data_IF_276917549871
#
_entry.id   IF_276917549871
#
_cell.length_a   1.000
_cell.length_b   1.000
_cell.length_c   1.000
_cell.angle_alpha   90.00
_cell.angle_beta   90.00
_cell.angle_gamma   90.00
#
_symmetry.space_group_name_H-M   'P 1'
#
loop_
_entity.id
_entity.type
_entity.pdbx_description
1 polymer ?
#
# COMPACT_ATOMS: atom_id res chain seq x y z
N UNK A 1 -43.94 -22.91 -17.00
CA UNK A 1 -43.14 -24.22 -15.91
C UNK A 1 -41.74 -23.18 -16.11
N UNK A 2 -41.26 -22.49 -15.10
CA UNK A 2 -39.92 -21.94 -14.50
C UNK A 2 -38.56 -22.76 -14.08
N UNK A 3 -37.62 -23.23 -14.91
CA UNK A 3 -36.53 -24.11 -14.83
C UNK A 3 -35.92 -22.82 -13.82
N UNK A 4 -35.84 -22.86 -12.28
CA UNK A 4 -35.13 -22.58 -11.46
C UNK A 4 -33.59 -23.69 -11.84
N UNK A 5 -32.72 -22.70 -12.80
CA UNK A 5 -31.14 -23.86 -12.29
C UNK A 5 -30.44 -23.24 -10.58
N UNK A 6 -30.39 -24.17 -10.46
CA UNK A 6 -29.59 -24.55 -9.05
C UNK A 6 -28.20 -23.25 -9.58
N UNK A 7 -27.72 -22.30 -8.75
CA UNK A 7 -27.08 -21.54 -8.97
C UNK A 7 -26.06 -22.33 -7.91
N UNK A 8 -25.71 -23.41 -7.59
CA UNK A 8 -24.66 -23.97 -6.96
C UNK A 8 -23.31 -22.97 -6.62
N UNK A 9 -23.55 -22.00 -5.82
CA UNK A 9 -22.60 -21.23 -4.91
C UNK A 9 -21.25 -21.66 -4.54
N UNK A 10 -20.22 -22.07 -5.54
CA UNK A 10 -19.61 -22.64 -4.87
C UNK A 10 -19.11 -22.43 -3.34
N UNK A 11 -18.64 -23.59 -2.40
CA UNK A 11 -18.46 -23.22 -1.13
C UNK A 11 -16.70 -22.49 -1.50
N UNK A 12 -16.26 -21.15 -1.28
CA UNK A 12 -15.18 -20.58 -1.23
C UNK A 12 -14.01 -20.89 0.01
N UNK A 13 -14.54 -21.67 0.71
CA UNK A 13 -13.93 -22.78 1.88
C UNK A 13 -13.57 -23.88 1.36
N UNK A 14 -13.87 -24.56 0.00
CA UNK A 14 -14.24 -25.62 -0.30
C UNK A 14 -14.41 -26.66 0.28
N UNK A 15 -15.44 -26.73 1.36
CA UNK A 15 -16.22 -27.87 2.45
C UNK A 15 -15.61 -27.43 3.32
N UNK A 16 -13.95 -26.75 3.62
CA UNK A 16 -13.20 -26.86 5.30
C UNK A 16 -14.18 -26.20 6.30
N UNK A 17 -14.09 -27.16 7.28
CA UNK A 17 -15.21 -26.76 8.43
C UNK A 17 -14.37 -25.93 9.66
N UNK A 18 -12.94 -25.96 9.53
CA UNK A 18 -12.14 -25.80 10.32
C UNK A 18 -11.90 -24.59 10.18
N UNK A 19 -12.00 -23.38 10.97
CA UNK A 19 -12.34 -21.73 10.95
C UNK A 19 -10.90 -21.49 10.35
N UNK A 20 -10.06 -21.86 10.72
CA UNK A 20 -8.63 -21.00 10.83
C UNK A 20 -8.07 -21.99 9.64
N UNK A 21 -8.51 -23.08 9.10
CA UNK A 21 -7.68 -23.73 7.51
C UNK A 21 -8.14 -22.94 6.42
N UNK A 22 -9.63 -22.33 6.74
CA UNK A 22 -10.56 -21.77 5.85
C UNK A 22 -9.43 -21.01 4.39
N UNK A 23 -9.92 -20.59 3.69
CA UNK A 23 -9.03 -19.93 2.54
C UNK A 23 -9.30 -18.27 2.57
N UNK A 24 -10.53 -17.96 2.80
CA UNK A 24 -10.95 -16.44 3.71
C UNK A 24 -9.95 -16.14 4.59
N UNK A 25 -10.13 -16.82 5.76
CA UNK A 25 -9.38 -16.63 6.52
C UNK A 25 -7.53 -16.55 6.94
N UNK A 26 -7.35 -17.35 5.99
CA UNK A 26 -5.79 -16.98 5.09
C UNK A 26 -5.33 -15.70 4.27
N UNK A 27 -6.69 -15.68 3.44
CA UNK A 27 -6.04 -14.17 2.74
C UNK A 27 -6.73 -12.73 3.84
N UNK A 28 -7.60 -13.01 4.92
CA UNK A 28 -7.49 -12.16 5.50
C UNK A 28 -6.36 -11.70 6.18
N UNK A 29 -5.91 -12.41 7.24
CA UNK A 29 -4.56 -12.61 7.66
C UNK A 29 -3.31 -12.50 6.69
N UNK A 30 -3.19 -12.93 5.65
CA UNK A 30 -2.20 -12.55 4.72
C UNK A 30 -2.00 -10.96 4.03
N UNK A 31 -3.62 -10.38 3.76
CA UNK A 31 -3.70 -9.16 3.84
C UNK A 31 -3.63 -8.05 4.43
N UNK A 32 -3.48 -8.33 5.90
CA UNK A 32 -3.01 -7.81 7.31
C UNK A 32 -1.65 -7.51 7.29
N UNK A 33 -1.10 -8.72 7.48
CA UNK A 33 0.82 -8.71 7.91
C UNK A 33 1.22 -8.33 6.23
N UNK A 34 0.64 -8.29 4.99
CA UNK A 34 1.30 -7.31 3.93
C UNK A 34 1.43 -6.20 3.91
N UNK A 35 -0.04 -6.16 4.55
CA UNK A 35 -0.36 -4.32 4.50
C UNK A 35 0.80 -3.38 5.75
N UNK A 36 1.06 -4.20 7.15
CA UNK A 36 2.11 -3.98 7.43
C UNK A 36 3.31 -3.85 7.56
N UNK A 37 3.74 -4.71 6.23
CA UNK A 37 5.37 -4.85 6.01
C UNK A 37 5.20 -3.88 4.88
N UNK A 38 3.90 -3.40 4.04
CA UNK A 38 4.03 -2.07 3.10
C UNK A 38 4.11 -1.00 3.66
N UNK A 39 3.59 -0.68 4.91
CA UNK A 39 3.32 0.42 5.70
C UNK A 39 4.91 0.64 5.91
N UNK A 40 5.70 -0.61 6.92
CA UNK A 40 7.24 -0.12 7.02
C UNK A 40 7.80 0.24 5.69
N UNK A 41 7.43 -0.47 4.54
CA UNK A 41 8.56 0.01 3.16
C UNK A 41 7.80 1.57 3.19
N UNK A 42 6.85 1.86 2.96
CA UNK A 42 6.33 3.56 2.73
C UNK A 42 7.28 4.07 3.74
N UNK A 43 7.27 4.17 5.04
CA UNK A 43 7.32 4.81 5.90
C UNK A 43 9.37 4.46 6.03
N UNK A 44 9.79 3.75 5.54
CA UNK A 44 11.32 3.94 5.42
C UNK A 44 11.27 4.88 4.09
N UNK A 45 10.80 4.84 3.13
CA UNK A 45 10.93 5.89 1.74
C UNK A 45 10.55 7.05 1.98
N UNK A 46 9.38 7.42 2.85
CA UNK A 46 9.00 8.66 3.53
C UNK A 46 10.02 9.23 3.93
N UNK A 47 11.22 8.60 5.27
CA UNK A 47 11.47 8.88 5.63
C UNK A 47 13.20 9.16 4.74
N UNK A 48 13.25 8.65 3.87
CA UNK A 48 14.44 9.33 2.65
C UNK A 48 13.94 10.43 2.09
N UNK A 49 12.64 10.61 1.32
CA UNK A 49 12.17 11.66 0.64
C UNK A 49 12.37 13.09 1.87
N UNK A 50 12.32 13.02 2.84
CA UNK A 50 12.12 13.62 4.41
C UNK A 50 13.63 14.72 4.10
N UNK A 51 14.62 13.91 3.96
CA UNK A 51 15.91 14.39 4.09
C UNK A 51 16.45 16.38 3.38
N UNK A 52 16.45 16.87 4.50
CA UNK A 52 16.85 18.32 4.14
C UNK A 52 17.01 18.54 2.89
N UNK A 53 18.23 17.95 2.70
CA UNK A 53 19.40 18.13 1.21
C UNK A 53 18.54 18.04 0.12
N UNK A 54 17.80 17.00 0.36
CA UNK A 54 16.77 16.63 -1.18
C UNK A 54 15.86 17.72 -1.01
N UNK A 55 14.76 17.75 0.32
CA UNK A 55 13.60 19.14 0.04
C UNK A 55 14.27 20.12 -0.14
N UNK A 56 15.49 20.85 0.27
CA UNK A 56 15.91 22.34 -0.23
C UNK A 56 16.16 22.04 -1.81
N UNK A 57 16.88 20.95 -2.45
CA UNK A 57 17.17 21.15 -3.93
C UNK A 57 16.17 20.52 -4.85
N UNK A 58 15.39 19.76 -4.27
CA UNK A 58 14.17 19.10 -5.33
C UNK A 58 12.86 19.88 -5.12
N UNK A 59 12.69 19.71 -3.73
CA UNK A 59 11.25 20.13 -3.25
C UNK A 59 10.97 18.66 -2.62
N UNK A 60 9.51 18.72 -1.83
CA UNK A 60 8.47 18.05 -1.24
C UNK A 60 7.74 16.87 -1.64
N UNK A 61 7.66 17.21 -2.91
CA UNK A 61 6.76 16.62 -3.61
C UNK A 61 6.48 15.24 -3.11
N UNK A 62 7.79 14.21 -3.43
CA UNK A 62 7.72 12.76 -3.39
C UNK A 62 7.50 12.56 -2.00
N UNK A 63 7.94 13.35 -0.93
CA UNK A 63 7.54 12.92 0.37
C UNK A 63 6.20 13.23 1.05
N UNK A 64 5.42 13.91 0.47
CA UNK A 64 3.86 14.09 0.25
C UNK A 64 3.36 13.08 -0.29
N UNK A 65 3.56 12.67 -1.38
CA UNK A 65 3.18 11.62 -2.52
C UNK A 65 3.61 10.21 -1.27
N UNK A 66 4.23 9.81 -0.95
CA UNK A 66 4.52 8.47 0.31
C UNK A 66 3.72 9.19 1.40
N UNK A 67 3.27 10.42 1.97
CA UNK A 67 2.20 10.17 2.98
C UNK A 67 1.28 10.24 2.39
N UNK A 68 0.55 10.26 1.58
CA UNK A 68 -0.65 9.89 0.78
C UNK A 68 -0.92 8.66 0.50
N UNK A 69 0.05 7.65 0.08
CA UNK A 69 0.10 6.39 -0.12
C UNK A 69 -0.01 5.88 1.20
N UNK A 70 0.36 5.97 2.57
CA UNK A 70 0.37 5.38 3.86
C UNK A 70 -0.89 5.75 4.11
N UNK A 71 -1.64 6.80 4.21
CA UNK A 71 -2.71 7.53 4.63
C UNK A 71 -4.05 6.62 4.09
N UNK A 72 -4.23 6.28 2.62
CA UNK A 72 -4.82 5.19 1.87
C UNK A 72 -4.58 3.97 2.07
N UNK A 73 -3.31 3.52 2.52
CA UNK A 73 -3.26 1.94 2.75
C UNK A 73 -3.69 1.91 3.78
N UNK A 74 -3.66 2.75 5.09
CA UNK A 74 -3.79 3.35 6.76
C UNK A 74 -5.91 2.87 6.60
N UNK A 75 -6.25 3.69 5.56
CA UNK A 75 -7.47 3.94 5.46
C UNK A 75 -8.24 2.60 5.06
N UNK A 76 -7.56 1.91 3.72
CA UNK A 76 -7.96 0.81 3.38
C UNK A 76 -8.09 -0.37 4.40
N UNK A 77 -7.02 -0.61 5.13
CA UNK A 77 -6.82 -1.79 6.04
C UNK A 77 -8.16 -1.13 7.36
N UNK A 78 -7.94 -0.28 7.68
CA UNK A 78 -8.94 0.13 9.07
C UNK A 78 -10.38 -0.28 8.33
N UNK A 79 -10.55 0.35 7.64
CA UNK A 79 -12.47 0.31 6.49
C UNK A 79 -12.66 -1.23 6.45
N UNK A 80 -11.53 -1.70 6.07
CA UNK A 80 -11.89 -3.05 6.08
C UNK A 80 -12.02 -3.97 7.19
N UNK A 81 -11.10 -3.55 8.06
CA UNK A 81 -11.66 -4.40 9.35
C UNK A 81 -12.60 -4.07 9.82
N UNK A 82 -12.99 -3.08 9.87
CA UNK A 82 -14.59 -2.15 10.49
C UNK A 82 -15.53 -3.16 9.63
N UNK A 83 -15.75 -3.39 8.50
CA UNK A 83 -15.81 -4.02 7.67
C UNK A 83 -16.35 -5.38 7.84
N UNK A 84 -15.49 -6.02 8.18
CA UNK A 84 -15.30 -7.76 8.66
C UNK A 84 -15.51 -8.20 9.94
N UNK A 85 -15.35 -7.49 10.90
CA UNK A 85 -15.80 -7.42 12.25
C UNK A 85 -17.33 -6.97 12.60
N UNK A 86 -17.77 -6.47 11.71
CA UNK A 86 -19.19 -5.53 11.76
C UNK A 86 -19.05 -4.54 12.77
N UNK A 87 -18.19 -3.98 13.07
CA UNK A 87 -18.22 -3.17 14.45
C UNK A 87 -19.53 -2.04 14.50
N UNK A 88 -19.36 -1.53 13.43
CA UNK A 88 -20.82 -0.78 12.62
C UNK A 88 -21.39 -0.96 11.76
N UNK A 89 -23.06 -2.41 12.15
CA UNK A 89 -23.33 -3.02 11.53
C UNK A 89 -24.20 -2.44 10.33
N UNK A 90 -24.60 -1.04 10.62
CA UNK A 90 -25.60 -0.11 9.68
C UNK A 90 -24.92 0.35 9.22
N UNK A 91 -23.35 0.47 9.21
CA UNK A 91 -23.25 1.25 8.46
C UNK A 91 -22.07 0.77 7.47
N UNK A 92 -22.15 -1.09 7.45
CA UNK A 92 -21.06 -1.85 7.16
C UNK A 92 -20.70 -1.89 5.38
N UNK A 93 -21.98 -2.06 4.63
CA UNK A 93 -21.71 -1.25 3.14
C UNK A 93 -20.98 -0.15 3.15
N UNK A 94 -21.54 0.80 3.56
CA UNK A 94 -20.33 2.34 3.24
C UNK A 94 -18.88 1.94 3.91
N UNK A 95 -18.82 0.91 4.72
CA UNK A 95 -17.32 1.07 5.45
C UNK A 95 -16.52 -0.25 4.18
N UNK A 96 -17.01 -0.86 3.73
CA UNK A 96 -16.27 -1.38 2.31
C UNK A 96 -16.60 -0.98 1.54
N UNK A 97 -17.14 0.38 0.54
CA UNK A 97 -16.87 0.80 -0.61
C UNK A 97 -15.58 2.19 -0.37
N UNK A 98 -15.64 2.31 0.97
CA UNK A 98 -14.87 3.30 1.50
C UNK A 98 -13.32 2.10 1.79
N UNK A 99 -13.29 1.52 1.70
CA UNK A 99 -12.50 0.15 1.67
C UNK A 99 -11.75 0.20 0.27
N UNK A 100 -12.57 -0.06 -0.40
CA UNK A 100 -12.82 -0.45 -2.07
C UNK A 100 -12.20 1.02 -2.53
N UNK A 101 -12.55 2.00 -2.47
CA UNK A 101 -12.39 3.72 -3.01
C UNK A 101 -10.80 4.20 -2.62
N UNK A 102 -10.33 4.00 -1.17
CA UNK A 102 -9.29 4.32 -0.55
C UNK A 102 -8.33 3.47 -1.06
N UNK A 103 -8.64 1.82 -1.38
CA UNK A 103 -7.57 1.26 -2.23
C UNK A 103 -7.41 1.53 -4.16
N UNK A 104 -8.52 2.10 -4.57
CA UNK A 104 -8.31 2.27 -5.74
C UNK A 104 -7.46 3.86 -5.78
N UNK A 105 -7.36 4.78 -4.64
CA UNK A 105 -6.59 5.78 -4.32
C UNK A 105 -5.53 5.45 -4.32
N UNK A 106 -5.25 4.67 -3.63
CA UNK A 106 -3.89 4.03 -3.30
C UNK A 106 -2.61 4.14 -4.90
N UNK A 107 -3.98 3.06 -5.75
CA UNK A 107 -3.14 2.59 -6.96
C UNK A 107 -3.08 3.65 -7.97
N UNK A 108 -3.95 4.88 -7.90
CA UNK A 108 -3.42 5.70 -8.63
C UNK A 108 -2.44 6.90 -8.66
N UNK A 109 -2.39 6.79 -7.04
CA UNK A 109 -1.42 7.85 -6.24
C UNK A 109 0.01 6.85 -6.53
N UNK A 110 -0.08 5.61 -6.65
CA UNK A 110 1.41 4.97 -6.67
C UNK A 110 1.82 5.10 -8.13
N UNK A 111 0.53 5.15 -9.33
CA UNK A 111 1.03 5.19 -10.59
C UNK A 111 1.29 6.75 -10.64
N UNK A 112 0.65 7.74 -10.31
CA UNK A 112 1.45 9.19 -9.88
C UNK A 112 3.11 9.33 -9.81
N UNK A 113 3.30 8.34 -8.13
CA UNK A 113 4.86 8.20 -8.10
C UNK A 113 5.62 7.29 -9.04
N UNK A 114 5.40 6.82 -9.34
CA UNK A 114 5.93 5.91 -10.41
C UNK A 114 6.31 6.96 -11.84
N UNK A 115 5.54 7.61 -12.25
CA UNK A 115 5.57 8.28 -13.58
C UNK A 115 6.46 9.79 -13.23
N UNK A 116 6.02 10.59 -12.23
CA UNK A 116 6.27 11.57 -11.86
C UNK A 116 8.08 11.49 -11.08
N UNK A 117 8.16 10.17 -10.39
CA UNK A 117 9.51 10.63 -9.09
C UNK A 117 10.45 9.40 -9.90
N UNK A 118 9.99 8.21 -10.68
CA UNK A 118 10.71 6.90 -10.87
C UNK A 118 11.24 6.76 -11.75
N UNK A 119 11.58 7.43 -12.63
CA UNK A 119 11.93 7.61 -13.73
C UNK A 119 13.44 7.81 -14.09
N UNK A 120 14.07 7.27 -15.20
CA UNK A 120 15.81 7.49 -15.53
C UNK A 120 15.54 8.95 -15.77
N UNK A 121 14.94 9.65 -16.43
CA UNK A 121 14.85 10.96 -16.77
C UNK A 121 14.66 12.00 -15.50
N UNK A 122 13.96 11.51 -14.66
CA UNK A 122 13.81 12.22 -13.27
C UNK A 122 15.33 12.55 -12.72
N UNK A 123 15.61 11.34 -12.68
CA UNK A 123 17.21 10.77 -11.76
C UNK A 123 18.26 11.35 -12.09
N UNK A 124 18.18 11.48 -13.61
CA UNK A 124 19.16 12.19 -14.10
C UNK A 124 19.39 13.98 -13.94
N UNK A 125 17.49 14.71 -14.11
CA UNK A 125 17.11 15.85 -13.74
C UNK A 125 17.82 16.29 -12.31
N UNK A 126 17.54 15.26 -11.32
CA UNK A 126 17.47 15.62 -9.87
C UNK A 126 18.66 15.59 -9.19
N UNK A 127 19.86 14.75 -10.16
CA UNK A 127 21.16 14.53 -9.75
C UNK A 127 22.03 16.05 -10.59
N UNK A 128 21.39 16.50 -11.81
CA UNK A 128 21.94 17.74 -11.77
C UNK A 128 21.71 19.63 -11.06
N UNK A 129 20.06 19.07 -10.61
CA UNK A 129 19.65 20.11 -9.79
C UNK A 129 20.48 20.11 -8.14
N UNK A 130 20.80 18.96 -7.49
CA UNK A 130 21.58 18.65 -6.77
C UNK A 130 23.17 18.83 -6.74
N UNK A 131 23.84 19.03 -7.72
CA UNK A 131 24.59 19.08 -8.14
C UNK A 131 25.01 20.75 -8.26
N UNK A 132 23.99 21.28 -9.00
CA UNK A 132 24.06 22.40 -8.96
C UNK A 132 23.96 22.95 -7.42
N UNK A 133 23.17 22.83 -6.70
CA UNK A 133 22.86 23.50 -5.24
C UNK A 133 24.13 23.05 -4.49
N UNK A 134 24.56 22.03 -4.71
CA UNK A 134 25.72 21.85 -4.08
C UNK A 134 26.65 23.02 -4.44
N UNK A 135 27.03 23.32 -5.67
CA UNK A 135 28.19 24.02 -6.06
C UNK A 135 27.85 25.06 -5.70
N UNK A 136 26.56 26.01 -5.49
CA UNK A 136 26.22 27.36 -5.46
C UNK A 136 26.03 27.54 -3.82
N UNK A 137 26.26 26.39 -2.76
CA UNK A 137 25.59 27.01 -1.62
C UNK A 137 26.85 25.83 -1.15
N UNK A 138 28.04 26.22 -0.87
CA UNK A 138 28.81 25.27 0.24
C UNK A 138 29.26 25.60 0.91
N UNK A 139 28.52 26.45 1.36
CA UNK A 139 28.55 27.00 3.10
C UNK A 139 27.15 26.26 4.00
N UNK A 140 26.34 25.85 3.27
CA UNK A 140 25.29 25.19 3.81
C UNK A 140 25.17 24.36 4.02
N UNK A 141 24.71 24.10 5.75
CA UNK A 141 25.10 23.01 6.81
C UNK A 141 24.64 21.46 6.19
N UNK A 142 23.90 21.69 5.49
CA UNK A 142 23.23 20.30 4.64
C UNK A 142 24.52 19.52 3.66
N UNK A 143 25.09 20.52 2.94
CA UNK A 143 26.41 20.14 1.62
C UNK A 143 27.25 19.74 2.35
N UNK A 144 27.77 20.49 3.69
CA UNK A 144 28.96 20.20 4.28
C UNK A 144 28.49 18.84 4.92
N UNK A 145 27.66 18.39 5.76
CA UNK A 145 27.01 17.41 6.52
C UNK A 145 27.29 16.39 5.43
N UNK A 146 26.86 16.34 4.22
CA UNK A 146 26.86 15.54 2.86
C UNK A 146 28.42 15.20 2.30
N UNK A 147 29.00 16.60 1.59
CA UNK A 147 30.61 16.39 1.87
C UNK A 147 31.93 15.19 2.37
N UNK A 148 31.31 15.90 3.89
CA UNK A 148 31.73 14.82 4.92
C UNK A 148 31.28 13.81 5.18
N UNK A 149 30.10 13.12 4.93
CA UNK A 149 29.77 11.68 5.19
C UNK A 149 30.45 10.86 3.90
N UNK A 150 30.52 11.56 2.50
CA UNK A 150 31.11 10.46 1.47
C UNK A 150 32.36 11.26 1.05
N UNK A 151 33.18 11.73 2.47
CA UNK A 151 34.51 12.09 2.18
C UNK A 151 35.02 12.71 0.92
N UNK A 152 34.28 13.92 0.27
CA UNK A 152 34.00 14.59 -1.04
C UNK A 152 35.33 15.88 -0.62
N UNK A 153 36.48 16.30 -0.47
CA UNK A 153 37.53 17.31 -0.24
C UNK A 153 37.47 18.10 -1.62
N UNK A 154 36.82 17.72 -2.51
CA UNK A 154 36.30 18.99 -3.70
C UNK A 154 35.52 18.95 -4.92
N UNK A 155 34.66 19.70 -5.10
CA UNK A 155 33.38 20.32 -5.74
C UNK A 155 33.56 20.40 -7.12
N UNK A 156 34.57 19.83 -7.54
CA UNK A 156 34.94 19.64 -8.93
C UNK A 156 35.52 17.98 -9.35
N UNK A 157 35.40 17.31 -8.43
CA UNK A 157 35.35 15.79 -8.03
C UNK A 157 34.61 14.89 -9.17
N UNK A 158 35.22 13.58 -9.96
CA UNK A 158 33.71 13.12 -10.34
C UNK A 158 33.29 11.87 -9.23
N UNK A 159 33.92 11.74 -7.99
CA UNK A 159 33.26 11.04 -6.78
C UNK A 159 32.31 12.32 -6.20
N UNK A 160 32.46 13.52 -5.97
CA UNK A 160 30.86 14.22 -6.33
C UNK A 160 30.00 13.93 -7.13
N UNK A 161 30.23 13.52 -8.38
CA UNK A 161 28.73 13.25 -9.45
C UNK A 161 29.07 12.21 -9.20
N UNK A 162 29.30 10.60 -8.82
CA UNK A 162 28.95 9.62 -8.30
C UNK A 162 28.12 9.73 -7.55
N UNK A 163 28.66 10.45 -5.84
CA UNK A 163 27.69 9.94 -4.83
C UNK A 163 26.29 10.77 -4.71
N UNK A 164 26.64 12.03 -5.76
CA UNK A 164 25.25 12.57 -5.83
C UNK A 164 24.17 11.27 -6.68
N UNK A 165 24.45 10.76 -7.93
CA UNK A 165 24.17 9.91 -8.32
C UNK A 165 23.17 8.99 -7.54
N UNK A 166 24.07 8.48 -6.85
CA UNK A 166 24.06 7.12 -5.86
C UNK A 166 23.08 7.44 -4.74
N UNK A 167 22.87 8.82 -4.02
CA UNK A 167 22.43 9.83 -3.44
C UNK A 167 20.79 9.79 -3.86
N UNK A 168 21.06 10.43 -5.17
CA UNK A 168 19.26 10.11 -5.89
C UNK A 168 18.61 8.99 -6.27
N UNK A 169 19.38 7.86 -6.37
CA UNK A 169 18.92 6.53 -7.39
C UNK A 169 18.45 6.14 -5.95
N UNK A 170 18.85 6.12 -5.08
CA UNK A 170 18.19 5.62 -4.05
C UNK A 170 16.52 6.36 -3.61
N UNK A 171 16.76 7.58 -3.83
CA UNK A 171 15.41 7.94 -3.70
C UNK A 171 14.38 8.11 -4.95
N UNK A 172 14.71 7.80 -6.35
CA UNK A 172 14.30 7.72 -7.32
C UNK A 172 13.87 6.17 -7.75
N UNK A 173 15.09 5.45 -8.77
CA UNK A 173 14.92 4.22 -8.94
C UNK A 173 14.92 3.40 -7.96
N UNK A 174 15.72 3.36 -7.06
CA UNK A 174 15.97 2.58 -6.21
C UNK A 174 14.95 2.03 -4.95
N UNK A 175 13.75 3.53 -4.73
CA UNK A 175 12.46 3.56 -4.33
C UNK A 175 11.98 2.29 -4.85
N UNK A 176 11.71 3.03 -6.34
CA UNK A 176 10.70 2.06 -7.17
C UNK A 176 10.73 0.48 -7.19
N UNK A 177 11.91 0.08 -7.37
CA UNK A 177 12.10 -1.44 -7.10
C UNK A 177 11.77 -1.97 -6.12
N UNK A 178 12.04 -1.49 -4.83
CA UNK A 178 11.55 -1.69 -3.17
C UNK A 178 9.84 -1.54 -3.41
N UNK A 179 9.36 -0.35 -3.81
CA UNK A 179 7.95 -0.38 -3.74
C UNK A 179 6.79 -1.00 -4.50
N UNK A 180 7.33 -1.01 -5.78
CA UNK A 180 6.35 -1.50 -6.67
C UNK A 180 6.11 -3.00 -6.72
N UNK A 181 7.30 -3.92 -6.12
CA UNK A 181 7.03 -5.44 -5.90
C UNK A 181 5.67 -5.77 -4.85
N UNK A 182 5.89 -5.33 -3.82
CA UNK A 182 4.89 -4.95 -2.05
C UNK A 182 3.85 -4.51 -2.90
N UNK A 183 3.56 -3.47 -3.36
CA UNK A 183 2.46 -3.05 -3.49
C UNK A 183 1.81 -3.76 -4.67
N UNK A 184 2.55 -4.20 -5.48
CA UNK A 184 1.63 -5.36 -6.66
C UNK A 184 0.95 -6.85 -5.97
N UNK A 185 1.71 -7.31 -5.30
CA UNK A 185 1.36 -8.66 -4.01
C UNK A 185 0.14 -7.72 -3.35
N UNK A 186 0.30 -6.42 -2.74
CA UNK A 186 -0.81 -6.29 -2.00
C UNK A 186 -2.00 -5.88 -2.92
N UNK A 187 -2.12 -4.99 -3.81
CA UNK A 187 -3.00 -5.05 -4.83
C UNK A 187 -3.85 -6.63 -5.28
N UNK A 188 -2.71 -7.47 -5.48
CA UNK A 188 -3.50 -9.00 -5.73
C UNK A 188 -4.31 -9.64 -4.53
N UNK A 189 -3.89 -8.97 -3.35
CA UNK A 189 -4.28 -9.58 -2.00
C UNK A 189 -5.51 -8.73 -1.65
N UNK A 190 -5.79 -7.22 -1.99
CA UNK A 190 -6.88 -6.80 -1.51
C UNK A 190 -7.99 -6.78 -2.88
N UNK A 191 -7.82 -7.23 -3.71
CA UNK A 191 -8.82 -7.83 -4.67
C UNK A 191 -9.25 -8.71 -4.51
N UNK A 192 -8.44 -9.68 -4.06
CA UNK A 192 -9.03 -11.57 -3.61
C UNK A 192 -10.14 -11.36 -2.29
N UNK A 193 -9.56 -10.15 -1.81
CA UNK A 193 -10.06 -10.23 -0.30
C UNK A 193 -11.84 -9.28 -0.12
N UNK A 194 -11.32 -8.05 -1.20
CA UNK A 194 -12.57 -7.62 -1.72
C UNK A 194 -13.60 -8.67 -2.05
N UNK A 195 -13.49 -9.73 -3.34
CA UNK A 195 -14.24 -10.58 -4.30
C UNK A 195 -14.50 -11.42 -2.61
N UNK A 196 -13.60 -11.68 -1.93
CA UNK A 196 -14.11 -13.03 -1.06
C UNK A 196 -15.45 -12.15 0.09
N UNK A 197 -15.19 -11.01 0.33
CA UNK A 197 -16.25 -9.99 1.29
C UNK A 197 -17.78 -10.12 0.50
N UNK A 198 -17.67 -9.90 -1.02
CA UNK A 198 -18.69 -9.93 -1.94
C UNK A 198 -19.69 -10.75 -2.03
N UNK A 199 -19.00 -12.01 -1.92
CA UNK A 199 -19.62 -13.54 -1.73
C UNK A 199 -20.07 -14.26 -0.36
N UNK A 200 -18.98 -13.69 0.55
CA UNK A 200 -19.93 -13.78 2.22
C UNK A 200 -20.89 -13.00 2.57
N UNK A 201 -21.34 -12.00 1.82
CA UNK A 201 -21.94 -11.17 1.94
C UNK A 201 -23.27 -11.43 1.61
N UNK A 202 -23.39 -12.20 0.22
CA UNK A 202 -24.63 -13.21 -0.63
C UNK A 202 -24.82 -14.55 0.36
N UNK A 203 -23.82 -15.21 0.31
CA UNK A 203 -24.21 -16.34 1.48
C UNK A 203 -25.34 -15.91 2.45
N UNK A 204 -24.88 -14.77 3.34
CA UNK A 204 -25.81 -14.52 4.53
C UNK A 204 -27.28 -13.80 4.46
N UNK A 205 -27.06 -13.16 2.87
CA UNK A 205 -28.55 -12.99 2.50
C UNK A 205 -29.60 -13.91 1.78
N UNK A 206 -28.79 -14.64 1.40
CA UNK A 206 -29.82 -15.98 0.92
C UNK A 206 -30.03 -17.31 2.07
N UNK A 207 -29.39 -16.89 3.39
CA UNK A 207 -29.76 -17.96 4.59
C UNK A 207 -30.45 -17.49 5.54
N UNK A 208 -30.80 -15.81 5.10
CA UNK A 208 -31.89 -15.07 6.05
C UNK A 208 -33.45 -15.09 4.96
N UNK A 209 -33.16 -15.29 3.66
CA UNK A 209 -34.83 -15.96 2.88
C UNK A 209 -34.88 -17.04 2.90
N UNK A 210 -34.38 -17.60 3.62
CA UNK A 210 -34.56 -19.13 4.16
C UNK A 210 -34.90 -19.64 5.34
N UNK A 211 -35.57 -19.01 6.01
CA UNK A 211 -35.38 -19.13 7.66
C UNK A 211 -36.86 -20.09 7.33
N UNK A 212 -36.55 -21.36 6.95
CA UNK A 212 -37.65 -22.81 8.05
C UNK A 212 -36.43 -22.70 9.14
N UNK A 213 -37.10 -22.72 10.43
CA UNK A 213 -36.36 -22.55 11.46
C UNK A 213 -34.94 -22.81 11.74
N UNK A 214 -34.15 -22.49 12.91
CA UNK A 214 -33.57 -23.22 13.87
C UNK A 214 -33.74 -24.68 13.91
N UNK A 215 -33.75 -25.74 14.03
CA UNK A 215 -34.10 -27.41 14.90
C UNK A 215 -32.99 -26.74 15.87
N UNK A 216 -33.27 -26.61 17.26
CA UNK A 216 -32.31 -26.56 18.32
C UNK A 216 -32.74 -28.12 18.00
N UNK A 217 -32.04 -29.10 18.98
CA UNK A 217 -31.72 -30.38 19.71
C UNK A 217 -32.50 -30.12 21.01
N UNK A 218 -34.06 -30.76 20.84
CA UNK A 218 -34.42 -30.53 21.43
C UNK A 218 -33.34 -31.79 22.89
N UNK A 219 -33.16 -30.78 24.01
CA UNK A 219 -32.29 -31.62 25.02
C UNK A 219 -33.80 -31.79 26.36
N UNK A 220 -34.53 -32.75 26.46
CA UNK A 220 -35.35 -33.04 27.24
C UNK A 220 -34.54 -33.48 28.45
N UNK A 221 -34.98 -33.28 29.56
CA UNK A 221 -34.80 -33.67 30.92
C UNK A 221 -36.10 -33.24 31.27
#
# INVERSE_FOLDING_TARGET
MSLKMPTEISDLNFGIKTWYLQPTFIIKISSVLFSVILQIVLFVLAARASDQLWKISIGRGECVTFLFLTVFLIATVLFFLFYFYKIFPNYSIYMFFASAGAAVLYVIFLFICCIAFCTKSNLSKSSSLIIGFIQNNPENKYVIAFLKKNNINSLSDSTLNEAVKKYAELRTTKTMSLLMPFSLIWIVLIVLLDFTALFESKDAEEGQNSTTKPLRPNMEI
#
